data_IF_787807974933
#
_entry.id   IF_787807974933
#
_cell.length_a   1.000
_cell.length_b   1.000
_cell.length_c   1.000
_cell.angle_alpha   90.00
_cell.angle_beta   90.00
_cell.angle_gamma   90.00
#
_symmetry.space_group_name_H-M   'P 1'
#
loop_
_entity.id
_entity.type
_entity.pdbx_description
1 polymer ?
#
# COMPACT_ATOMS: atom_id res chain seq x y z
N UNK A 1 6.85 -7.57 -40.88
CA UNK A 1 5.83 -7.09 -39.53
C UNK A 1 6.92 -5.83 -38.65
N UNK A 2 6.63 -4.81 -39.05
CA UNK A 2 7.36 -3.46 -37.93
C UNK A 2 7.02 -3.19 -36.83
N UNK A 3 7.96 -3.53 -36.21
CA UNK A 3 7.77 -3.89 -34.39
C UNK A 3 7.25 -2.25 -33.88
N UNK A 4 5.48 -2.56 -33.68
CA UNK A 4 4.38 -1.82 -33.19
C UNK A 4 4.50 -2.03 -31.74
N UNK A 5 5.67 -2.08 -31.07
CA UNK A 5 5.74 -2.39 -29.82
C UNK A 5 6.15 -1.38 -28.56
N UNK A 6 5.15 -0.04 -29.11
CA UNK A 6 5.62 0.53 -27.61
C UNK A 6 4.92 -0.26 -26.41
N UNK A 7 5.60 -0.40 -25.85
CA UNK A 7 5.29 -1.12 -24.00
C UNK A 7 4.95 -0.13 -23.41
N UNK A 8 3.58 -0.18 -22.37
CA UNK A 8 3.01 0.73 -22.15
C UNK A 8 3.25 0.88 -20.35
N UNK A 9 4.31 0.52 -20.12
CA UNK A 9 4.38 0.08 -18.71
C UNK A 9 5.24 1.65 -17.78
N UNK A 10 3.77 2.33 -17.52
CA UNK A 10 4.29 3.36 -16.29
C UNK A 10 3.48 2.74 -14.82
N UNK A 11 3.98 2.62 -14.05
CA UNK A 11 4.32 1.26 -12.76
C UNK A 11 3.87 1.81 -11.04
N UNK A 12 3.10 1.01 -10.80
CA UNK A 12 2.67 1.15 -9.42
C UNK A 12 2.15 -0.24 -8.65
N UNK A 13 2.36 -0.53 -7.67
CA UNK A 13 2.11 -1.50 -6.68
C UNK A 13 2.17 -1.15 -5.44
N UNK A 14 1.59 -1.36 -4.14
CA UNK A 14 1.35 -1.57 -2.66
C UNK A 14 1.18 -2.58 -2.20
N UNK A 15 1.89 -3.00 -1.11
CA UNK A 15 1.16 -2.76 0.31
C UNK A 15 2.69 -3.44 1.44
N UNK A 16 2.27 -2.90 2.46
CA UNK A 16 2.21 -3.72 3.87
C UNK A 16 3.77 -3.34 4.34
N UNK A 17 3.56 -2.53 5.69
CA UNK A 17 4.54 -1.99 6.49
C UNK A 17 5.39 -3.26 7.12
N UNK A 18 6.52 -2.67 6.93
CA UNK A 18 8.17 -3.03 8.13
C UNK A 18 9.26 -2.67 7.70
N UNK A 19 9.64 -1.64 7.53
CA UNK A 19 11.32 -1.27 7.07
C UNK A 19 11.56 -1.73 6.24
N UNK A 20 12.00 -0.83 5.34
CA UNK A 20 12.79 -1.37 3.65
C UNK A 20 12.25 -2.67 2.62
N UNK A 21 11.29 -2.18 1.83
CA UNK A 21 11.46 -2.50 0.22
C UNK A 21 10.18 -2.13 -0.22
N UNK A 22 10.48 -1.79 -1.80
CA UNK A 22 9.50 -1.26 -2.62
C UNK A 22 8.68 -2.20 -3.94
N UNK A 23 8.70 -3.03 -3.40
CA UNK A 23 8.37 -4.40 -4.15
C UNK A 23 6.70 -3.97 -5.26
N UNK A 24 7.01 -3.19 -6.35
CA UNK A 24 6.65 -2.51 -7.58
C UNK A 24 6.04 -3.60 -8.54
N UNK A 25 6.39 -4.70 -8.36
CA UNK A 25 6.01 -5.51 -9.48
C UNK A 25 6.75 -6.99 -9.53
N UNK A 26 5.92 -8.11 -10.23
CA UNK A 26 6.26 -9.50 -10.34
C UNK A 26 6.48 -9.60 -11.66
N UNK A 27 7.91 -9.87 -11.98
CA UNK A 27 7.82 -10.25 -13.22
C UNK A 27 8.42 -11.98 -13.39
N UNK A 28 7.57 -12.58 -14.54
CA UNK A 28 7.53 -13.99 -14.71
C UNK A 28 8.12 -14.29 -15.81
N UNK A 29 9.18 -14.97 -15.94
CA UNK A 29 10.03 -15.08 -17.08
C UNK A 29 9.50 -16.43 -18.08
N UNK A 30 9.79 -16.71 -18.63
CA UNK A 30 9.64 -18.21 -19.88
C UNK A 30 10.11 -19.40 -19.46
N UNK A 31 11.33 -19.03 -17.96
CA UNK A 31 11.93 -20.38 -17.69
C UNK A 31 11.55 -20.86 -16.49
N UNK A 32 10.29 -19.77 -16.19
CA UNK A 32 9.69 -20.12 -14.67
C UNK A 32 10.36 -19.01 -13.49
N UNK A 33 11.24 -18.48 -14.06
CA UNK A 33 11.91 -17.62 -13.15
C UNK A 33 10.93 -16.31 -12.80
N UNK A 34 10.74 -15.56 -11.36
CA UNK A 34 9.91 -14.99 -11.09
C UNK A 34 10.67 -13.66 -10.01
N UNK A 35 10.91 -12.60 -10.11
CA UNK A 35 11.43 -11.19 -10.08
C UNK A 35 10.60 -10.48 -9.55
N UNK A 36 11.00 -10.17 -8.34
CA UNK A 36 9.92 -9.16 -7.23
C UNK A 36 10.54 -7.76 -7.37
N UNK A 37 10.25 -6.79 -7.59
CA UNK A 37 10.90 -5.33 -7.65
C UNK A 37 10.11 -4.54 -8.43
N UNK A 38 11.12 -3.92 -9.59
CA UNK A 38 10.63 -3.05 -10.76
C UNK A 38 11.87 -3.01 -11.80
N UNK A 39 10.91 -2.59 -13.02
CA UNK A 39 11.70 -2.30 -14.29
C UNK A 39 12.17 -0.31 -13.81
N UNK A 40 13.58 -0.93 -13.60
CA UNK A 40 14.46 0.36 -13.43
C UNK A 40 14.71 1.13 -14.66
N UNK A 41 15.22 0.43 -15.56
CA UNK A 41 15.42 1.52 -16.90
C UNK A 41 14.62 0.30 -18.21
N UNK A 42 14.54 0.86 -19.00
CA UNK A 42 14.17 0.45 -20.47
C UNK A 42 14.59 1.40 -21.81
N UNK A 43 15.20 0.67 -22.60
CA UNK A 43 15.72 1.20 -23.85
C UNK A 43 14.71 0.78 -25.09
N UNK A 44 13.98 1.65 -25.78
CA UNK A 44 12.86 0.84 -26.21
C UNK A 44 13.50 0.26 -27.57
N UNK A 45 13.10 -0.93 -28.19
CA UNK A 45 13.02 -1.89 -28.65
C UNK A 45 14.57 -2.93 -29.03
N UNK A 46 15.39 -2.25 -27.42
CA UNK A 46 16.95 -2.77 -27.19
C UNK A 46 16.55 -3.93 -26.08
N UNK A 47 16.70 -3.54 -24.98
CA UNK A 47 16.32 -4.09 -23.59
C UNK A 47 15.78 -3.63 -22.46
N UNK A 48 16.11 -3.90 -21.31
CA UNK A 48 15.35 -3.65 -20.07
C UNK A 48 16.23 -4.18 -18.59
N UNK A 49 16.55 -3.10 -18.14
CA UNK A 49 17.11 -3.60 -16.47
C UNK A 49 15.75 -3.62 -15.36
N UNK A 50 15.44 -4.63 -14.47
CA UNK A 50 14.56 -4.96 -13.72
C UNK A 50 15.85 -4.87 -12.54
N UNK A 51 15.06 -4.32 -11.46
CA UNK A 51 15.82 -4.59 -9.70
C UNK A 51 15.17 -5.02 -9.23
N UNK A 52 15.46 -6.26 -8.64
CA UNK A 52 14.94 -6.80 -7.61
C UNK A 52 15.07 -7.40 -6.58
N UNK A 53 14.59 -6.84 -5.48
CA UNK A 53 14.36 -7.31 -3.87
C UNK A 53 14.36 -8.51 -3.68
N UNK A 54 13.59 -9.67 -4.25
CA UNK A 54 13.48 -10.61 -4.28
C UNK A 54 13.04 -11.69 -5.61
N UNK A 55 14.12 -13.01 -5.80
CA UNK A 55 13.28 -13.66 -6.89
C UNK A 55 13.67 -14.96 -6.65
N UNK A 56 12.98 -15.32 -7.14
CA UNK A 56 12.75 -16.70 -7.48
C UNK A 56 13.58 -17.45 -8.84
N UNK A 57 14.72 -17.92 -8.90
CA UNK A 57 15.69 -18.33 -10.28
C UNK A 57 15.47 -19.54 -10.55
N UNK A 58 15.28 -20.12 -11.54
CA UNK A 58 15.28 -21.49 -12.27
C UNK A 58 16.55 -21.29 -13.18
N UNK A 59 17.72 -22.21 -13.08
CA UNK A 59 18.71 -22.85 -13.95
C UNK A 59 18.68 -24.14 -14.21
N UNK A 60 19.69 -24.36 -15.47
CA UNK A 60 20.21 -25.82 -15.36
C UNK A 60 20.78 -26.18 -14.38
N UNK A 61 20.80 -27.64 -13.94
CA UNK A 61 21.68 -27.97 -12.75
C UNK A 61 23.22 -28.17 -13.33
N UNK A 62 23.43 -28.48 -14.80
CA UNK A 62 25.02 -28.21 -15.08
C UNK A 62 25.78 -27.09 -15.12
N UNK A 63 24.99 -25.79 -15.30
CA UNK A 63 25.30 -24.47 -15.25
C UNK A 63 26.29 -24.28 -13.69
N UNK A 64 25.88 -25.03 -12.48
CA UNK A 64 26.08 -24.85 -10.99
C UNK A 64 27.67 -25.72 -11.14
N UNK A 65 28.90 -25.57 -11.07
CA UNK A 65 29.74 -26.54 -10.61
C UNK A 65 29.98 -26.99 -9.63
N UNK A 66 29.42 -26.34 -8.45
CA UNK A 66 29.26 -26.84 -6.94
C UNK A 66 28.10 -26.08 -5.94
N UNK A 67 27.83 -26.59 -5.12
CA UNK A 67 26.55 -25.89 -4.06
C UNK A 67 27.40 -26.28 -2.74
N UNK A 68 27.74 -24.66 -1.80
CA UNK A 68 28.59 -24.56 -0.92
C UNK A 68 26.83 -24.18 0.40
N UNK A 69 26.91 -24.97 1.12
CA UNK A 69 25.77 -24.49 1.87
C UNK A 69 26.56 -24.35 3.47
N UNK A 70 25.54 -23.14 4.14
CA UNK A 70 26.45 -22.53 5.07
C UNK A 70 24.52 -22.80 5.96
N UNK A 71 24.96 -22.66 7.33
CA UNK A 71 24.33 -22.87 8.59
C UNK A 71 23.96 -21.21 9.01
N UNK A 72 22.97 -20.79 8.96
CA UNK A 72 22.72 -18.97 9.26
C UNK A 72 21.92 -19.16 10.04
N UNK A 73 22.33 -18.78 11.93
CA UNK A 73 21.62 -18.61 12.91
C UNK A 73 20.58 -17.63 12.83
N UNK A 74 19.78 -17.44 13.14
CA UNK A 74 18.86 -16.43 13.14
C UNK A 74 18.47 -14.82 13.39
N UNK A 75 19.54 -14.75 14.75
CA UNK A 75 20.35 -13.66 14.96
C UNK A 75 21.12 -12.84 14.29
N UNK A 76 21.55 -13.93 13.13
CA UNK A 76 22.30 -13.17 11.95
C UNK A 76 21.32 -12.74 10.53
N UNK A 77 20.11 -12.98 10.73
CA UNK A 77 19.79 -13.17 9.50
C UNK A 77 18.95 -11.90 9.61
N UNK A 78 18.56 -11.28 7.80
CA UNK A 78 18.05 -9.93 8.02
C UNK A 78 16.47 -10.32 8.36
N UNK A 79 15.59 -9.25 8.34
CA UNK A 79 14.47 -9.54 8.94
C UNK A 79 13.80 -10.36 7.81
N UNK A 80 13.57 -10.07 6.28
CA UNK A 80 13.31 -10.55 5.54
C UNK A 80 13.48 -11.86 4.94
N UNK A 81 14.56 -12.35 5.53
CA UNK A 81 15.10 -13.26 5.76
C UNK A 81 14.72 -14.69 7.08
N UNK A 82 14.20 -13.97 7.97
CA UNK A 82 13.58 -14.56 9.40
C UNK A 82 11.78 -14.36 8.78
N UNK A 83 11.61 -13.91 7.97
CA UNK A 83 9.82 -13.57 7.65
C UNK A 83 9.30 -14.79 6.85
N UNK A 84 10.15 -15.16 5.74
CA UNK A 84 10.24 -15.90 4.90
C UNK A 84 10.68 -16.75 5.20
N UNK A 85 11.76 -17.53 6.15
CA UNK A 85 11.76 -19.18 7.16
C UNK A 85 11.03 -19.15 7.89
N UNK A 86 10.24 -17.67 8.64
CA UNK A 86 9.20 -18.68 9.76
C UNK A 86 7.52 -18.92 8.90
N UNK A 87 7.49 -18.25 7.52
CA UNK A 87 6.63 -18.48 6.61
C UNK A 87 5.71 -19.53 6.05
N UNK A 88 7.40 -20.24 6.11
CA UNK A 88 7.54 -21.44 5.34
C UNK A 88 7.97 -22.70 6.19
N UNK A 89 8.09 -22.48 7.00
CA UNK A 89 8.70 -23.45 8.47
C UNK A 89 10.07 -24.35 7.78
N UNK A 90 11.04 -22.78 7.72
CA UNK A 90 12.19 -23.36 6.98
C UNK A 90 13.65 -23.13 7.95
N UNK A 91 13.32 -23.14 9.23
CA UNK A 91 14.10 -23.05 9.92
C UNK A 91 14.57 -24.07 11.22
N UNK A 92 15.97 -24.75 11.10
CA UNK A 92 16.36 -26.15 11.51
C UNK A 92 16.45 -25.87 13.36
N UNK A 93 15.89 -26.62 13.90
CA UNK A 93 16.60 -26.10 15.48
C UNK A 93 15.53 -25.97 16.18
N UNK A 94 15.98 -25.40 17.58
CA UNK A 94 14.26 -24.97 18.55
C UNK A 94 14.62 -23.75 18.94
N UNK A 95 13.92 -22.86 19.47
CA UNK A 95 14.27 -21.30 20.31
C UNK A 95 15.16 -20.19 19.19
N UNK A 96 16.04 -20.09 20.05
CA UNK A 96 17.37 -18.98 19.67
C UNK A 96 18.28 -19.80 18.92
N UNK A 97 18.73 -20.96 19.26
CA UNK A 97 19.84 -21.66 18.37
C UNK A 97 19.07 -22.32 16.77
N UNK A 98 17.98 -21.58 16.83
CA UNK A 98 17.29 -22.04 15.06
C UNK A 98 18.55 -21.43 13.86
N UNK A 99 18.62 -22.35 12.89
CA UNK A 99 19.99 -21.68 11.87
C UNK A 99 18.53 -21.93 10.51
N UNK A 100 19.09 -21.22 9.77
CA UNK A 100 18.67 -21.55 8.11
C UNK A 100 19.30 -21.74 7.57
N UNK A 101 19.52 -22.65 6.79
CA UNK A 101 20.55 -23.00 5.57
C UNK A 101 20.39 -21.74 4.21
N UNK A 102 21.21 -21.38 3.77
CA UNK A 102 21.42 -20.66 3.04
C UNK A 102 22.86 -21.01 1.77
N UNK A 103 22.89 -20.56 0.73
CA UNK A 103 23.64 -21.68 -0.11
C UNK A 103 24.73 -20.35 -1.24
N UNK A 104 26.06 -20.75 -1.04
CA UNK A 104 26.59 -20.14 -2.65
C UNK A 104 26.71 -21.34 -3.71
N UNK A 105 25.84 -20.55 -5.06
CA UNK A 105 26.28 -21.29 -6.06
C UNK A 105 27.39 -20.78 -7.09
N UNK A 106 28.70 -21.88 -6.69
CA UNK A 106 29.44 -21.87 -7.78
C UNK A 106 29.72 -22.08 -9.01
N UNK A 107 30.08 -20.91 -10.07
CA UNK A 107 29.57 -20.95 -11.45
C UNK A 107 30.87 -21.07 -12.31
N UNK A 108 31.08 -20.89 -13.41
CA UNK A 108 32.01 -20.60 -14.47
C UNK A 108 32.20 -18.94 -14.55
N UNK A 109 33.23 -18.58 -13.55
CA UNK A 109 33.58 -17.22 -13.27
C UNK A 109 32.56 -16.10 -12.57
N UNK A 110 31.54 -16.67 -11.72
CA UNK A 110 30.49 -16.34 -10.66
C UNK A 110 30.57 -17.35 -9.72
N UNK A 111 29.61 -16.58 -8.48
CA UNK A 111 29.35 -16.71 -7.77
C UNK A 111 27.92 -16.52 -7.23
N UNK A 112 26.82 -16.92 -7.19
CA UNK A 112 25.84 -16.67 -6.42
C UNK A 112 25.74 -16.64 -5.07
N UNK A 113 26.16 -16.03 -4.09
CA UNK A 113 26.02 -15.93 -2.78
C UNK A 113 25.04 -15.85 -1.93
N UNK A 114 24.78 -16.41 -0.82
CA UNK A 114 23.75 -16.42 0.10
C UNK A 114 22.02 -16.26 -0.16
N UNK A 115 21.94 -17.48 -0.93
CA UNK A 115 20.61 -17.79 -1.63
C UNK A 115 19.97 -19.04 -1.08
N UNK A 116 18.93 -19.53 -0.82
CA UNK A 116 18.12 -20.46 -0.53
C UNK A 116 17.84 -21.58 -1.63
N UNK A 117 18.57 -22.33 -1.59
CA UNK A 117 17.84 -23.53 -2.34
C UNK A 117 16.79 -24.07 -1.94
N UNK A 118 15.87 -24.30 -3.53
CA UNK A 118 14.43 -24.39 -3.18
C UNK A 118 14.18 -26.06 -4.00
N UNK A 119 15.30 -26.38 -4.77
CA UNK A 119 14.97 -27.24 -5.86
C UNK A 119 16.58 -27.90 -6.22
N UNK A 120 16.95 -28.71 -6.47
CA UNK A 120 18.20 -29.28 -6.80
C UNK A 120 18.13 -30.83 -7.48
N UNK A 121 19.09 -30.61 -8.36
CA UNK A 121 18.97 -31.99 -9.80
C UNK A 121 19.09 -31.83 -10.89
N UNK A 122 18.83 -32.13 -12.01
CA UNK A 122 18.80 -31.33 -13.58
C UNK A 122 18.86 -30.58 -13.28
N UNK A 123 17.61 -29.36 -12.54
CA UNK A 123 17.35 -27.86 -12.13
C UNK A 123 17.76 -28.03 -11.37
N UNK A 124 18.28 -26.28 -10.97
CA UNK A 124 17.99 -25.57 -9.86
C UNK A 124 17.15 -24.54 -9.91
N UNK A 125 16.42 -24.35 -8.19
CA UNK A 125 15.43 -23.10 -8.40
C UNK A 125 16.30 -22.64 -6.84
N UNK A 126 16.11 -21.49 -6.72
CA UNK A 126 17.00 -20.79 -5.77
C UNK A 126 15.99 -19.27 -5.77
N UNK A 127 16.06 -19.12 -4.33
CA UNK A 127 15.65 -18.02 -3.72
C UNK A 127 16.35 -17.06 -3.43
N UNK A 128 16.74 -15.62 -3.72
CA UNK A 128 17.60 -14.07 -3.78
C UNK A 128 16.83 -13.57 -2.59
N UNK A 129 17.50 -13.30 -1.61
CA UNK A 129 16.44 -11.80 -0.81
C UNK A 129 17.62 -10.41 -0.80
N UNK A 130 18.87 -10.11 -1.89
CA UNK A 130 18.79 -9.23 -2.19
C UNK A 130 18.88 -8.13 -3.29
N UNK A 131 18.75 -7.13 -3.18
CA UNK A 131 18.78 -5.94 -4.53
C UNK A 131 19.81 -6.15 -5.50
N UNK A 132 19.54 -7.18 -6.58
CA UNK A 132 19.69 -7.20 -7.71
C UNK A 132 19.35 -6.88 -8.39
N UNK A 133 20.27 -6.24 -9.92
CA UNK A 133 19.42 -6.08 -11.29
C UNK A 133 19.78 -7.01 -12.05
N UNK A 134 18.91 -6.64 -12.86
CA UNK A 134 18.80 -8.13 -13.67
C UNK A 134 18.76 -7.57 -15.05
N UNK A 135 19.56 -7.24 -16.47
CA UNK A 135 19.53 -7.09 -17.49
C UNK A 135 18.83 -8.30 -18.33
N UNK A 136 17.87 -7.93 -19.46
CA UNK A 136 16.77 -8.82 -19.62
C UNK A 136 16.49 -8.00 -21.51
N UNK A 137 16.08 -9.05 -22.01
CA UNK A 137 15.43 -9.01 -23.18
C UNK A 137 14.09 -9.27 -22.90
N UNK A 138 13.12 -8.45 -23.71
CA UNK A 138 11.50 -8.61 -23.74
C UNK A 138 11.36 -9.87 -23.91
N UNK A 139 11.66 -10.76 -25.13
CA UNK A 139 11.05 -11.76 -25.19
C UNK A 139 11.24 -12.89 -24.48
N UNK A 140 12.34 -12.37 -23.01
CA UNK A 140 12.37 -13.37 -22.20
C UNK A 140 10.79 -13.60 -21.34
N UNK A 141 10.38 -12.34 -21.22
CA UNK A 141 9.19 -12.23 -20.24
C UNK A 141 8.06 -12.93 -21.01
N UNK A 142 7.18 -13.54 -20.20
CA UNK A 142 6.08 -14.30 -19.73
C UNK A 142 4.78 -13.42 -19.21
N UNK A 143 5.01 -12.94 -18.39
CA UNK A 143 3.71 -11.65 -17.68
C UNK A 143 4.71 -10.73 -16.86
N UNK A 144 4.21 -9.13 -16.95
CA UNK A 144 4.00 -8.48 -15.99
C UNK A 144 3.03 -8.03 -14.62
N UNK A 145 3.35 -8.42 -13.78
CA UNK A 145 2.11 -8.29 -12.66
C UNK A 145 2.17 -7.32 -11.30
N UNK A 146 0.76 -7.24 -11.50
CA UNK A 146 0.87 -6.32 -9.64
C UNK A 146 -0.25 -6.89 -8.89
N UNK A 147 0.53 -6.95 -7.68
CA UNK A 147 -0.51 -7.29 -6.20
C UNK A 147 -2.02 -6.28 -6.32
N UNK A 148 -2.62 -6.97 -5.91
CA UNK A 148 -4.37 -5.97 -5.72
C UNK A 148 -3.61 -5.33 -4.73
N UNK A 149 -4.54 -4.00 -5.04
CA UNK A 149 -4.49 -3.34 -3.33
C UNK A 149 -5.27 -3.43 -2.64
N UNK A 150 -4.64 -3.41 -1.49
CA UNK A 150 -5.22 -4.05 -0.45
C UNK A 150 -6.56 -3.07 -0.05
N UNK A 151 -7.91 -3.35 0.12
CA UNK A 151 -9.17 -3.14 0.47
C UNK A 151 -8.87 -1.41 1.03
N UNK A 152 -8.00 -1.96 2.52
CA UNK A 152 -7.77 -0.30 3.03
C UNK A 152 -7.10 0.81 2.78
N UNK A 153 -6.25 0.41 1.40
CA UNK A 153 -4.81 1.50 1.29
C UNK A 153 -6.14 2.35 0.21
N UNK A 154 -5.96 3.74 1.29
CA UNK A 154 -6.46 5.41 0.69
C UNK A 154 -5.40 5.44 -0.24
N UNK A 155 -3.98 5.44 -0.49
CA UNK A 155 -3.20 6.17 -1.54
C UNK A 155 -3.24 5.28 -2.60
N UNK A 156 -3.11 5.50 -3.70
CA UNK A 156 -2.69 5.15 -5.00
C UNK A 156 -2.89 5.64 -6.22
N UNK A 157 -2.57 4.90 -7.21
CA UNK A 157 -2.66 5.10 -8.81
C UNK A 157 -3.98 4.24 -10.00
N UNK A 158 -4.86 4.74 -10.28
CA UNK A 158 -5.68 4.15 -11.25
C UNK A 158 -4.99 4.74 -12.71
N UNK A 159 -4.93 3.20 -13.38
CA UNK A 159 -4.80 3.84 -15.01
C UNK A 159 -6.10 3.81 -15.44
N UNK A 160 -6.42 4.57 -16.47
CA UNK A 160 -7.08 5.02 -17.84
C UNK A 160 -6.55 4.55 -19.08
N UNK A 161 -7.46 3.68 -19.64
CA UNK A 161 -6.55 2.99 -21.10
C UNK A 161 -7.71 3.11 -21.77
N UNK A 162 -7.37 3.98 -22.92
CA UNK A 162 -8.14 4.54 -23.86
C UNK A 162 -7.91 4.01 -25.27
N UNK A 163 -8.98 2.41 -25.80
CA UNK A 163 -8.59 1.77 -26.91
C UNK A 163 -9.30 2.46 -28.35
N UNK A 164 -8.72 2.11 -29.40
CA UNK A 164 -8.78 2.87 -30.42
C UNK A 164 -10.44 2.78 -31.46
N UNK A 165 -11.19 1.87 -30.52
CA UNK A 165 -12.51 2.35 -31.11
C UNK A 165 -13.73 3.29 -29.70
N UNK A 166 -12.53 3.77 -29.02
CA UNK A 166 -13.04 5.71 -28.24
C UNK A 166 -13.39 4.46 -26.83
N UNK A 167 -13.69 3.26 -26.81
CA UNK A 167 -13.75 2.95 -25.44
C UNK A 167 -12.84 3.13 -24.22
N UNK A 168 -13.05 3.79 -23.24
CA UNK A 168 -12.18 4.11 -21.58
C UNK A 168 -12.29 2.96 -20.66
N UNK A 169 -10.93 2.29 -20.48
CA UNK A 169 -11.38 1.50 -18.93
C UNK A 169 -10.09 2.30 -17.52
N UNK A 170 -10.98 2.61 -16.96
CA UNK A 170 -10.21 2.90 -15.57
C UNK A 170 -10.35 1.90 -14.65
N UNK A 171 -8.74 1.42 -13.90
CA UNK A 171 -9.16 0.70 -13.43
C UNK A 171 -7.23 0.55 -12.49
N UNK A 172 -7.57 -0.30 -11.27
CA UNK A 172 -5.67 -0.98 -10.96
C UNK A 172 -5.14 -1.92 -12.28
N UNK A 173 -4.32 -1.56 -12.20
CA UNK A 173 -3.62 -2.60 -13.24
C UNK A 173 -3.13 -4.11 -12.48
N UNK A 174 -3.73 -4.69 -13.33
CA UNK A 174 -3.36 -6.29 -12.47
C UNK A 174 -2.13 -6.89 -12.96
N UNK A 175 -2.21 -6.61 -14.68
CA UNK A 175 -1.05 -7.40 -15.55
C UNK A 175 -0.59 -7.44 -16.85
N UNK A 176 0.07 -7.65 -17.70
CA UNK A 176 0.30 -7.58 -19.39
C UNK A 176 1.18 -8.54 -19.74
N UNK A 177 0.73 -9.18 -20.36
CA UNK A 177 1.53 -10.22 -21.31
C UNK A 177 2.20 -9.17 -22.43
N UNK A 178 3.33 -8.98 -22.63
CA UNK A 178 4.13 -8.33 -23.33
C UNK A 178 3.46 -8.31 -25.06
N UNK A 179 3.12 -7.54 -25.66
CA UNK A 179 2.81 -7.20 -26.70
C UNK A 179 1.36 -8.08 -27.37
N UNK A 180 0.73 -8.32 -26.34
CA UNK A 180 -0.95 -9.40 -26.33
C UNK A 180 -1.81 -8.77 -25.45
N UNK A 181 -1.73 -8.55 -24.15
CA UNK A 181 -2.82 -7.84 -23.30
C UNK A 181 -2.45 -7.51 -22.44
N UNK A 182 -3.30 -6.42 -21.76
CA UNK A 182 -3.04 -5.65 -20.46
C UNK A 182 -4.61 -6.03 -19.86
N UNK A 183 -4.53 -5.80 -18.51
CA UNK A 183 -5.99 -6.78 -17.45
C UNK A 183 -5.63 -5.11 -16.19
N UNK A 184 -7.45 -4.79 -16.33
CA UNK A 184 -7.39 -3.90 -14.88
C UNK A 184 -8.30 -4.32 -14.07
N UNK A 185 -8.29 -4.42 -12.59
CA UNK A 185 -8.97 -4.25 -11.82
C UNK A 185 -10.18 -3.06 -11.76
N UNK A 186 -11.16 -3.49 -12.18
CA UNK A 186 -12.40 -2.25 -12.06
C UNK A 186 -13.04 -2.55 -10.51
N UNK A 187 -13.54 -0.82 -10.39
CA UNK A 187 -14.06 -0.80 -9.05
C UNK A 187 -15.22 -1.74 -8.86
N UNK A 188 -16.59 -2.50 -9.83
CA UNK A 188 -17.45 -3.40 -10.14
C UNK A 188 -16.68 -4.77 -9.43
N UNK A 189 -15.49 -4.79 -9.40
CA UNK A 189 -14.73 -6.13 -9.36
C UNK A 189 -14.20 -6.73 -10.07
N UNK A 190 -14.44 -6.64 -11.51
CA UNK A 190 -15.00 -7.28 -12.70
C UNK A 190 -12.95 -6.83 -12.98
N UNK A 191 -12.58 -7.86 -13.95
CA UNK A 191 -10.81 -7.78 -14.51
C UNK A 191 -11.33 -7.40 -15.78
N UNK A 192 -11.24 -6.50 -16.23
CA UNK A 192 -11.06 -6.11 -17.87
C UNK A 192 -9.66 -6.45 -18.34
N UNK A 193 -9.94 -7.13 -19.87
CA UNK A 193 -8.70 -7.99 -20.41
C UNK A 193 -9.02 -7.05 -21.87
N UNK A 194 -7.61 -6.62 -22.27
CA UNK A 194 -7.66 -5.79 -23.76
C UNK A 194 -6.86 -5.77 -24.24
N UNK A 195 -6.38 -5.59 -25.69
CA UNK A 195 -5.36 -6.04 -26.74
C UNK A 195 -4.31 -4.68 -26.52
N UNK A 196 -3.65 -5.11 -25.58
CA UNK A 196 -2.31 -4.00 -25.80
C UNK A 196 -2.36 -3.04 -27.27
N UNK A 197 -2.13 -3.93 -28.20
CA UNK A 197 -2.15 -2.59 -29.67
C UNK A 197 -2.92 -2.18 -29.86
N UNK A 198 -4.51 -2.30 -29.39
CA UNK A 198 -5.57 -1.02 -29.27
C UNK A 198 -5.53 -0.18 -28.82
N UNK A 199 -4.48 -0.24 -27.58
CA UNK A 199 -4.63 1.34 -26.70
C UNK A 199 -3.74 1.99 -27.38
N UNK A 200 -4.69 3.60 -27.45
CA UNK A 200 -4.47 4.79 -28.38
C UNK A 200 -4.19 6.07 -27.35
N UNK A 201 -4.58 5.72 -26.12
CA UNK A 201 -3.81 6.64 -25.00
C UNK A 201 -3.99 6.08 -23.55
N UNK A 202 -2.97 6.76 -22.66
CA UNK A 202 -2.85 6.11 -21.44
C UNK A 202 -3.02 7.56 -20.38
N UNK A 203 -3.40 7.45 -19.58
CA UNK A 203 -3.56 7.90 -18.09
C UNK A 203 -3.49 7.79 -16.46
N UNK A 204 -3.26 8.52 -16.03
CA UNK A 204 -3.08 8.25 -14.61
C UNK A 204 -3.95 9.00 -13.79
N UNK A 205 -5.14 8.60 -12.69
CA UNK A 205 -5.49 9.15 -11.76
C UNK A 205 -5.26 8.53 -10.29
N UNK A 206 -5.21 9.87 -9.60
CA UNK A 206 -5.36 9.12 -8.22
C UNK A 206 -6.26 9.24 -7.63
N UNK A 207 -6.36 8.17 -6.33
CA UNK A 207 -7.43 7.46 -6.09
C UNK A 207 -8.00 8.29 -4.73
N UNK A 208 -6.98 8.96 -3.87
CA UNK A 208 -7.61 10.16 -3.01
C UNK A 208 -7.22 11.34 -3.40
N UNK A 209 -8.56 12.14 -3.68
CA UNK A 209 -8.45 13.40 -4.01
C UNK A 209 -7.71 14.62 -2.65
N UNK A 210 -7.58 14.40 -2.34
CA UNK A 210 -6.45 14.86 -0.69
C UNK A 210 -5.24 15.00 -0.89
N UNK A 211 -4.92 13.96 -1.13
CA UNK A 211 -3.14 13.08 -1.33
C UNK A 211 -2.82 13.80 -2.43
N UNK A 212 -1.53 14.21 -2.29
CA UNK A 212 -0.85 14.96 -3.44
C UNK A 212 -0.56 13.40 -4.78
N UNK A 213 -0.09 14.01 -5.83
CA UNK A 213 0.19 12.76 -6.96
C UNK A 213 1.83 12.08 -6.10
N UNK A 214 3.00 12.67 -6.23
CA UNK A 214 3.59 12.37 -5.61
C UNK A 214 3.78 11.34 -4.04
N UNK A 215 3.05 11.66 -3.28
CA UNK A 215 2.73 10.85 -2.38
C UNK A 215 2.06 9.82 -2.66
N UNK A 216 1.22 9.86 -3.66
CA UNK A 216 0.49 8.43 -3.96
C UNK A 216 1.10 7.46 -5.14
N UNK A 217 2.51 7.77 -5.76
CA UNK A 217 3.41 7.48 -6.31
C UNK A 217 4.69 6.55 -6.01
N UNK A 218 4.86 5.52 -5.86
CA UNK A 218 6.44 4.59 -5.28
C UNK A 218 7.77 5.19 -5.82
N UNK A 219 7.01 5.28 -7.64
CA UNK A 219 8.14 5.20 -8.15
C UNK A 219 8.44 6.76 -9.07
N UNK A 220 9.44 7.45 -9.40
CA UNK A 220 9.24 8.59 -10.08
C UNK A 220 9.82 7.64 -11.09
N UNK A 221 9.43 8.84 -12.53
CA UNK A 221 9.86 8.69 -13.96
C UNK A 221 11.14 9.86 -14.39
N UNK A 222 12.10 8.78 -15.08
CA UNK A 222 13.03 9.67 -14.93
C UNK A 222 13.52 9.30 -17.02
N UNK A 223 12.88 10.55 -17.70
CA UNK A 223 13.10 10.44 -19.02
C UNK A 223 14.47 10.94 -19.62
N UNK A 224 15.32 9.79 -20.33
CA UNK A 224 16.38 10.46 -20.46
C UNK A 224 16.27 10.70 -22.12
N UNK A 225 16.61 11.73 -22.37
CA UNK A 225 16.18 12.45 -24.26
C UNK A 225 17.70 12.14 -24.96
N UNK A 226 17.28 12.17 -26.07
CA UNK A 226 18.29 11.88 -27.04
C UNK A 226 19.34 12.86 -26.93
N UNK A 227 18.98 14.15 -26.95
CA UNK A 227 19.75 15.77 -26.50
C UNK A 227 20.70 15.61 -25.06
N UNK A 228 20.60 14.49 -24.67
CA UNK A 228 21.10 13.82 -22.76
C UNK A 228 20.75 14.98 -21.69
N UNK A 229 19.30 15.56 -21.91
CA UNK A 229 18.18 16.16 -21.10
C UNK A 229 17.88 14.76 -20.59
N UNK A 230 17.78 15.29 -19.16
CA UNK A 230 16.94 14.48 -18.00
C UNK A 230 15.78 15.15 -17.91
N UNK A 231 14.90 14.53 -17.74
CA UNK A 231 13.31 14.59 -17.12
C UNK A 231 12.74 14.25 -16.06
N UNK A 232 12.92 14.94 -14.81
CA UNK A 232 12.47 13.99 -13.71
C UNK A 232 10.70 14.23 -12.68
N UNK A 233 10.07 12.83 -12.97
CA UNK A 233 8.69 13.62 -12.72
C UNK A 233 7.57 12.38 -12.25
N UNK A 234 6.28 12.34 -12.73
CA UNK A 234 5.37 11.06 -12.79
C UNK A 234 4.69 11.38 -13.98
N UNK A 235 4.90 10.25 -15.16
CA UNK A 235 4.21 10.59 -16.07
C UNK A 235 2.20 10.21 -15.94
N UNK A 236 2.00 11.27 -16.83
CA UNK A 236 0.89 11.36 -16.30
C UNK A 236 -0.60 10.96 -17.24
N UNK A 237 0.45 10.98 -18.55
CA UNK A 237 -0.50 10.65 -20.09
C UNK A 237 0.40 10.03 -20.56
N UNK A 238 0.27 9.51 -21.61
CA UNK A 238 1.34 8.91 -22.98
C UNK A 238 -0.05 8.58 -24.02
N UNK A 239 0.35 9.46 -25.42
CA UNK A 239 -0.69 9.69 -26.02
C UNK A 239 0.34 8.74 -27.49
N UNK A 240 -0.41 7.58 -28.26
CA UNK A 240 -0.40 6.93 -29.34
C UNK A 240 -0.86 6.89 -30.60
N UNK A 241 -1.02 8.26 -31.13
CA UNK A 241 -1.91 8.13 -32.41
C UNK A 241 -1.58 7.25 -33.62
N UNK A 242 -2.28 6.81 -34.15
CA UNK A 242 -2.04 5.92 -35.58
C UNK A 242 -2.09 6.89 -36.35
N UNK A 243 -2.22 7.93 -36.34
CA UNK A 243 -2.12 8.74 -37.61
C UNK A 243 -0.62 8.89 -38.04
N UNK A 244 -0.20 9.43 -37.24
CA UNK A 244 1.63 9.85 -37.41
C UNK A 244 2.42 9.69 -36.39
N UNK A 245 3.55 8.79 -36.54
CA UNK A 245 4.13 8.84 -35.32
C UNK A 245 4.93 10.48 -34.26
N UNK A 246 4.75 11.09 -34.86
CA UNK A 246 5.29 12.97 -34.77
C UNK A 246 4.43 13.27 -33.73
N UNK A 247 2.92 12.71 -33.60
CA UNK A 247 1.44 13.47 -32.47
C UNK A 247 2.02 12.46 -31.39
N UNK A 248 3.14 11.37 -31.68
CA UNK A 248 3.12 10.50 -30.12
C UNK A 248 3.83 11.35 -29.08
N UNK A 249 3.25 11.54 -27.87
CA UNK A 249 3.45 12.25 -26.85
C UNK A 249 3.65 12.04 -25.38
N UNK A 250 4.46 12.16 -24.33
CA UNK A 250 4.30 11.76 -23.07
C UNK A 250 3.83 13.59 -22.00
N UNK A 251 2.60 13.03 -21.48
CA UNK A 251 3.04 14.26 -20.42
C UNK A 251 3.70 14.33 -18.67
N UNK A 252 4.93 14.79 -18.59
CA UNK A 252 5.14 14.78 -17.38
C UNK A 252 4.70 15.58 -16.18
N UNK A 253 4.48 15.34 -15.09
CA UNK A 253 4.11 16.18 -14.00
C UNK A 253 5.36 16.14 -12.91
N UNK A 254 5.97 17.48 -12.94
CA UNK A 254 7.27 18.11 -11.83
C UNK A 254 6.46 17.99 -10.84
N UNK A 255 7.71 17.84 -9.52
CA UNK A 255 7.27 18.01 -8.23
C UNK A 255 6.82 19.78 -7.98
N UNK A 256 7.30 20.19 -8.69
CA UNK A 256 6.73 21.87 -8.65
C UNK A 256 5.25 21.81 -9.17
N UNK A 257 4.82 20.66 -10.06
CA UNK A 257 3.19 21.26 -10.22
C UNK A 257 3.04 21.07 -11.72
N UNK A 258 4.24 21.34 -12.63
CA UNK A 258 4.46 22.14 -14.03
C UNK A 258 4.17 20.56 -14.50
N UNK A 259 3.73 21.07 -16.12
CA UNK A 259 3.35 19.64 -16.58
C UNK A 259 4.22 19.56 -17.95
N UNK A 260 5.21 18.91 -18.12
CA UNK A 260 5.75 19.04 -19.65
C UNK A 260 5.29 17.89 -20.43
N UNK A 261 4.90 18.42 -21.75
CA UNK A 261 4.73 17.84 -22.79
C UNK A 261 6.12 16.79 -23.82
N UNK A 262 6.26 16.14 -23.68
CA UNK A 262 7.20 15.38 -24.39
C UNK A 262 7.74 14.79 -25.71
N UNK A 263 7.85 14.86 -27.09
CA UNK A 263 7.13 13.67 -27.55
C UNK A 263 8.40 12.43 -27.54
N UNK A 264 7.65 11.37 -27.81
CA UNK A 264 7.87 9.95 -27.40
C UNK A 264 9.44 9.95 -28.75
N UNK A 265 9.43 10.89 -29.58
CA UNK A 265 10.39 10.56 -30.77
C UNK A 265 11.84 11.03 -30.40
N UNK A 266 11.75 12.34 -29.35
CA UNK A 266 12.85 12.56 -28.41
C UNK A 266 13.49 11.83 -27.49
N UNK A 267 12.76 10.74 -27.26
CA UNK A 267 13.43 10.27 -26.22
C UNK A 267 14.49 8.85 -26.18
N UNK A 268 15.13 8.67 -25.68
CA UNK A 268 16.67 7.45 -26.11
C UNK A 268 16.39 6.51 -25.03
N UNK A 269 16.06 6.59 -23.86
CA UNK A 269 15.39 5.50 -22.49
C UNK A 269 14.59 6.49 -21.40
N UNK A 270 13.65 5.35 -20.67
CA UNK A 270 12.89 5.47 -19.32
C UNK A 270 14.12 4.72 -18.29
N UNK A 271 13.72 5.58 -17.22
CA UNK A 271 14.49 5.02 -15.68
C UNK A 271 13.48 5.08 -15.11
N UNK A 272 13.39 4.79 -13.59
CA UNK A 272 12.79 4.26 -12.54
C UNK A 272 13.42 4.78 -10.91
N UNK A 273 13.16 4.96 -10.28
CA UNK A 273 13.90 5.05 -8.78
C UNK A 273 12.91 5.16 -7.84
N UNK A 274 13.04 4.99 -6.73
CA UNK A 274 12.31 4.93 -5.42
C UNK A 274 11.94 6.04 -5.12
N UNK A 275 10.81 6.45 -4.86
CA UNK A 275 9.64 8.10 -4.58
C UNK A 275 10.18 8.12 -2.79
N UNK A 276 11.03 9.22 -2.57
CA UNK A 276 11.21 9.24 -1.02
C UNK A 276 10.22 10.16 -0.57
N UNK A 277 9.03 10.54 -1.51
CA UNK A 277 7.70 10.87 -1.00
C UNK A 277 6.54 10.28 -0.94
N UNK A 278 6.69 9.02 -0.81
CA UNK A 278 5.63 8.08 -1.29
C UNK A 278 5.27 8.10 -0.05
N UNK A 279 3.82 7.87 0.11
CA UNK A 279 3.66 8.25 1.96
C UNK A 279 2.15 7.60 1.68
N UNK A 280 1.86 5.77 2.13
CA UNK A 280 0.84 5.31 1.67
C UNK A 280 -0.29 5.42 2.88
N UNK A 281 -1.61 6.02 2.58
CA UNK A 281 -2.42 6.18 3.63
C UNK A 281 -3.25 4.49 3.48
N UNK A 282 -3.86 4.17 5.08
CA UNK A 282 -4.73 3.13 5.14
C UNK A 282 -5.80 3.43 6.13
N UNK A 283 -6.68 3.13 5.43
CA UNK A 283 -8.16 3.20 6.41
C UNK A 283 -8.39 1.59 7.70
N UNK A 284 -9.31 1.97 8.32
CA UNK A 284 -9.74 0.57 8.89
C UNK A 284 -11.37 0.25 8.19
N UNK A 285 -11.62 -0.45 7.82
CA UNK A 285 -12.56 -1.39 7.13
C UNK A 285 -13.34 -1.65 8.30
N UNK A 286 -14.70 -0.72 8.57
CA UNK A 286 -15.27 -0.54 9.29
C UNK A 286 -17.04 -1.08 8.78
N UNK A 287 -17.88 -1.69 9.57
CA UNK A 287 -19.31 -1.85 9.39
C UNK A 287 -19.78 -0.92 9.25
N UNK A 288 -21.09 -0.63 9.04
CA UNK A 288 -22.17 0.85 9.26
C UNK A 288 -22.21 0.55 11.19
N UNK A 289 -22.22 1.89 11.80
CA UNK A 289 -22.67 2.04 12.83
C UNK A 289 -20.92 0.99 13.78
N UNK A 290 -20.35 0.22 13.00
CA UNK A 290 -19.08 0.39 14.08
C UNK A 290 -18.05 1.67 14.03
N UNK A 291 -17.39 1.35 15.44
CA UNK A 291 -16.73 2.25 15.78
C UNK A 291 -15.39 2.01 16.72
N UNK A 292 -14.24 2.57 16.33
CA UNK A 292 -12.91 2.76 17.59
C UNK A 292 -12.50 3.35 17.50
N UNK A 293 -11.48 3.84 18.71
CA UNK A 293 -10.95 4.93 19.32
C UNK A 293 -9.42 4.54 19.02
N UNK A 294 -8.39 5.31 18.21
CA UNK A 294 -7.19 4.90 18.11
C UNK A 294 -6.89 3.47 17.44
N UNK A 295 -7.88 3.11 16.82
CA UNK A 295 -7.71 1.42 16.17
C UNK A 295 -8.10 0.47 17.05
N UNK A 296 -8.65 0.96 18.05
CA UNK A 296 -8.47 -0.30 19.04
C UNK A 296 -10.12 -0.10 19.36
N UNK A 297 -10.51 -1.43 19.31
CA UNK A 297 -12.27 -2.21 19.70
C UNK A 297 -12.66 -1.49 20.81
N UNK A 298 -14.11 -0.92 20.68
CA UNK A 298 -15.00 -0.50 21.77
C UNK A 298 -16.18 -1.17 22.13
N UNK A 299 -16.70 -1.06 22.89
CA UNK A 299 -17.91 -1.48 23.53
C UNK A 299 -18.77 -0.72 23.74
N UNK A 300 -20.13 -0.45 23.02
CA UNK A 300 -21.05 0.11 23.18
C UNK A 300 -22.05 -0.08 25.01
N UNK A 301 -22.41 0.76 25.47
CA UNK A 301 -23.22 0.85 26.56
C UNK A 301 -24.43 1.03 26.34
N UNK A 302 -25.20 0.58 26.96
CA UNK A 302 -26.84 1.32 27.39
C UNK A 302 -26.62 2.02 28.71
N UNK A 303 -27.12 3.44 28.66
CA UNK A 303 -26.74 4.28 30.01
C UNK A 303 -28.14 4.25 30.85
N UNK A 304 -28.03 4.46 32.05
CA UNK A 304 -29.69 5.40 32.28
C UNK A 304 -29.68 6.65 32.72
N UNK A 305 -30.27 7.21 32.48
CA UNK A 305 -30.76 8.60 32.99
C UNK A 305 -31.72 9.16 34.02
N UNK A 306 -31.13 9.13 35.20
CA UNK A 306 -31.77 9.65 36.49
C UNK A 306 -31.22 10.93 36.66
N UNK A 307 -32.36 11.46 36.82
CA UNK A 307 -32.70 13.69 37.22
C UNK A 307 -31.82 13.56 36.21
N UNK A 308 -30.43 14.61 36.79
CA UNK A 308 -29.70 15.67 36.21
C UNK A 308 -28.24 14.69 35.56
N UNK A 309 -28.59 13.53 36.11
CA UNK A 309 -27.15 12.46 35.47
C UNK A 309 -27.56 11.12 34.47
N UNK A 310 -26.17 11.15 33.72
CA UNK A 310 -26.17 9.83 32.45
C UNK A 310 -25.21 9.06 33.34
N UNK A 311 -25.86 8.13 33.74
CA UNK A 311 -24.94 6.93 34.66
C UNK A 311 -24.27 5.68 33.56
N UNK A 312 -23.30 5.23 33.76
CA UNK A 312 -22.83 4.34 33.34
C UNK A 312 -23.03 2.77 33.61
N UNK A 313 -23.36 1.85 33.41
CA UNK A 313 -23.66 0.88 33.82
C UNK A 313 -22.12 -0.18 35.23
N UNK A 314 -21.85 0.32 34.38
CA UNK A 314 -19.92 -0.40 35.17
C UNK A 314 -18.92 0.18 34.36
N UNK A 315 -17.69 0.21 35.12
CA UNK A 315 -16.36 0.59 34.48
C UNK A 315 -15.56 -0.15 33.80
N UNK A 316 -16.38 -0.52 32.35
CA UNK A 316 -15.88 -1.38 31.59
C UNK A 316 -15.75 -0.52 29.86
N UNK A 317 -14.37 -0.22 29.39
CA UNK A 317 -13.62 0.22 28.58
C UNK A 317 -13.00 -0.78 27.92
N UNK A 318 -12.74 -0.90 26.61
CA UNK A 318 -12.04 -1.67 25.86
C UNK A 318 -11.09 -0.75 25.82
N UNK A 319 -11.26 0.35 25.19
CA UNK A 319 -10.22 1.25 24.78
C UNK A 319 -9.31 2.14 25.56
N UNK A 320 -7.70 1.65 25.59
CA UNK A 320 -6.93 2.10 26.18
C UNK A 320 -5.90 2.74 25.81
N UNK A 321 -5.64 4.22 25.84
CA UNK A 321 -5.12 4.90 25.04
C UNK A 321 -3.33 5.42 25.97
N UNK A 322 -2.43 5.67 25.91
CA UNK A 322 -1.22 6.03 26.78
C UNK A 322 -1.34 7.22 26.23
N UNK A 323 -1.41 7.75 27.47
CA UNK A 323 -0.76 9.65 27.29
C UNK A 323 0.18 10.15 26.52
N UNK A 324 0.27 10.63 25.57
CA UNK A 324 1.05 11.67 25.53
C UNK A 324 1.28 13.06 25.60
N UNK A 325 2.61 13.73 25.90
CA UNK A 325 3.40 15.14 26.64
C UNK A 325 3.04 16.18 24.78
N UNK A 326 2.77 16.93 24.96
CA UNK A 326 1.87 18.09 25.85
C UNK A 326 0.60 17.85 26.27
N UNK A 327 -0.44 16.83 25.21
CA UNK A 327 -1.49 16.19 24.79
C UNK A 327 -2.34 15.36 23.97
N UNK A 328 -2.54 14.24 24.01
CA UNK A 328 -3.29 12.94 23.34
C UNK A 328 -3.81 13.50 22.24
N UNK A 329 -3.47 12.52 20.76
CA UNK A 329 -4.06 12.64 19.93
C UNK A 329 -4.80 11.25 19.49
N UNK A 330 -6.76 11.87 20.07
CA UNK A 330 -7.61 10.81 20.15
C UNK A 330 -8.33 10.82 18.83
N UNK A 331 -7.94 9.80 18.20
CA UNK A 331 -8.76 9.36 16.64
C UNK A 331 -9.88 8.49 16.92
N UNK A 332 -11.03 9.15 16.36
CA UNK A 332 -12.39 8.04 16.10
C UNK A 332 -12.21 7.16 14.83
N UNK A 333 -12.81 6.73 14.72
CA UNK A 333 -13.18 5.80 13.39
C UNK A 333 -14.20 5.67 13.42
N UNK A 334 -15.16 5.50 12.34
CA UNK A 334 -16.77 5.06 12.35
C UNK A 334 -17.12 4.80 10.81
N UNK A 335 -18.21 4.26 10.68
CA UNK A 335 -18.87 4.27 9.23
C UNK A 335 -20.12 4.54 9.59
N UNK A 336 -20.62 6.13 9.40
CA UNK A 336 -22.23 6.10 9.39
C UNK A 336 -23.12 5.50 8.15
N UNK A 337 -24.08 5.29 8.29
CA UNK A 337 -25.30 5.05 7.89
C UNK A 337 -25.39 6.27 6.37
N UNK A 338 -25.64 5.37 5.48
CA UNK A 338 -25.90 6.48 4.18
C UNK A 338 -26.78 7.30 4.44
N UNK A 339 -26.74 8.78 4.07
CA UNK A 339 -27.94 9.62 3.78
C UNK A 339 -28.26 10.44 5.76
N UNK A 340 -27.39 9.89 6.52
CA UNK A 340 -27.47 10.17 8.16
C UNK A 340 -26.43 11.87 8.23
N UNK A 341 -27.25 12.79 8.71
CA UNK A 341 -26.36 14.34 9.02
C UNK A 341 -25.01 13.82 9.70
N UNK A 342 -23.95 13.73 9.54
CA UNK A 342 -22.86 13.47 10.44
C UNK A 342 -22.86 13.66 11.66
N UNK A 343 -23.30 13.02 12.75
CA UNK A 343 -23.36 13.33 14.11
C UNK A 343 -22.20 13.73 14.77
N UNK A 344 -21.97 15.14 14.82
CA UNK A 344 -20.77 15.43 16.10
C UNK A 344 -21.14 14.78 17.34
N UNK A 345 -19.84 14.03 16.97
CA UNK A 345 -19.56 12.82 18.19
C UNK A 345 -18.78 14.47 19.39
N UNK A 346 -19.48 14.10 20.23
CA UNK A 346 -19.38 15.03 21.27
C UNK A 346 -18.15 13.92 22.64
N UNK A 347 -17.21 14.13 22.76
CA UNK A 347 -16.82 13.24 24.29
C UNK A 347 -16.81 14.19 25.42
N UNK A 348 -17.29 13.29 26.32
CA UNK A 348 -17.34 13.79 27.71
C UNK A 348 -16.57 13.10 28.60
N UNK A 349 -16.22 13.81 29.82
CA UNK A 349 -15.29 13.26 30.44
C UNK A 349 -16.44 12.60 32.07
N UNK A 350 -16.19 11.02 32.17
CA UNK A 350 -16.53 10.43 32.92
C UNK A 350 -16.36 10.68 34.05
N UNK A 351 -17.10 10.61 35.05
CA UNK A 351 -16.42 11.40 36.43
C UNK A 351 -17.11 10.20 37.43
N UNK A 352 -16.89 10.06 38.31
CA UNK A 352 -17.01 9.03 39.82
C UNK A 352 -18.12 9.91 40.46
N UNK A 353 -19.41 9.80 40.96
CA UNK A 353 -20.13 10.59 41.78
C UNK A 353 -20.96 9.94 42.73
N UNK A 354 -21.21 10.10 43.87
CA UNK A 354 -21.81 9.81 45.13
C UNK A 354 -23.51 10.14 45.10
N UNK A 355 -24.31 8.89 45.07
CA UNK A 355 -25.83 9.36 45.74
C UNK A 355 -25.65 9.45 47.36
N UNK A 356 -25.85 10.30 47.70
CA UNK A 356 -25.89 10.57 49.17
C UNK A 356 -27.04 9.89 49.58
N UNK A 357 -28.22 10.10 49.45
CA UNK A 357 -29.39 8.90 49.68
C UNK A 357 -29.55 7.75 49.94
N UNK A 358 -28.55 6.95 48.59
CA UNK A 358 -28.50 5.86 48.29
C UNK A 358 -26.60 5.07 48.94
N UNK A 359 -25.94 6.16 49.41
CA UNK A 359 -24.58 5.80 49.71
C UNK A 359 -24.37 4.85 48.72
N UNK A 360 -24.45 5.27 47.48
CA UNK A 360 -24.24 4.47 45.87
C UNK A 360 -22.86 5.67 45.45
N UNK A 361 -21.87 4.74 44.90
CA UNK A 361 -21.25 4.99 43.85
C UNK A 361 -21.56 4.84 42.41
N UNK A 362 -21.20 5.98 41.60
CA UNK A 362 -21.38 5.66 40.04
C UNK A 362 -20.65 6.08 39.36
N UNK A 363 -20.67 5.70 37.75
CA UNK A 363 -20.00 6.70 37.24
C UNK A 363 -20.68 7.26 36.32
N UNK A 364 -20.47 8.41 35.94
CA UNK A 364 -21.21 9.21 34.88
C UNK A 364 -21.18 10.54 34.38
N UNK A 365 -21.94 11.20 34.04
CA UNK A 365 -21.38 12.73 33.75
C UNK A 365 -23.05 13.04 33.60
N UNK A 366 -23.03 14.87 33.36
CA UNK A 366 -24.54 15.27 33.52
C UNK A 366 -24.50 15.81 31.67
N UNK A 367 -25.63 16.32 31.79
CA UNK A 367 -26.25 17.13 31.07
C UNK A 367 -25.68 18.26 30.72
N UNK A 368 -25.24 18.92 31.62
CA UNK A 368 -24.52 19.99 31.41
C UNK A 368 -23.16 19.99 31.30
N UNK A 369 -22.03 18.67 31.59
CA UNK A 369 -21.18 18.27 31.05
C UNK A 369 -21.05 18.24 29.41
N UNK A 370 -21.94 17.81 29.16
CA UNK A 370 -22.11 17.64 27.39
C UNK A 370 -22.15 19.26 26.92
N UNK A 371 -22.97 20.22 27.34
CA UNK A 371 -23.40 21.40 26.93
C UNK A 371 -22.02 21.96 27.11
N UNK A 372 -20.90 22.31 28.40
CA UNK A 372 -20.28 23.11 28.88
C UNK A 372 -18.92 22.36 28.96
N UNK A 373 -18.81 21.00 28.87
CA UNK A 373 -17.32 20.88 28.45
C UNK A 373 -17.07 19.47 27.45
N UNK A 374 -17.86 19.83 26.83
CA UNK A 374 -17.71 18.68 25.66
C UNK A 374 -16.78 18.86 25.11
N UNK A 375 -15.98 18.08 24.13
CA UNK A 375 -14.43 18.21 23.67
C UNK A 375 -15.24 17.53 22.06
N UNK A 376 -14.87 18.72 21.00
CA UNK A 376 -15.23 18.56 19.64
C UNK A 376 -14.40 18.18 19.17
N UNK A 377 -14.46 17.73 17.80
CA UNK A 377 -13.36 17.60 16.80
C UNK A 377 -12.71 18.47 16.25
N UNK A 378 -11.62 18.51 16.03
CA UNK A 378 -10.49 19.54 15.76
C UNK A 378 -10.70 19.50 14.20
N UNK A 379 -10.96 18.41 13.65
CA UNK A 379 -10.56 17.60 12.17
C UNK A 379 -11.60 17.07 11.91
N UNK A 380 -12.52 16.83 10.66
CA UNK A 380 -13.42 15.41 10.54
C UNK A 380 -13.13 15.14 9.06
N UNK A 381 -12.78 13.73 8.38
CA UNK A 381 -12.40 13.43 7.50
C UNK A 381 -13.14 12.07 6.95
N UNK A 382 -13.85 12.18 6.02
CA UNK A 382 -14.58 10.68 5.32
C UNK A 382 -13.66 9.92 3.69
N UNK A 383 -13.05 9.23 4.19
CA UNK A 383 -12.24 8.53 3.20
C UNK A 383 -13.41 7.60 2.23
N UNK A 384 -12.71 7.68 1.02
CA UNK A 384 -13.52 6.82 -0.06
C UNK A 384 -14.51 5.51 0.46
N UNK A 385 -13.40 4.94 1.45
CA UNK A 385 -14.37 3.82 1.85
C UNK A 385 -16.01 4.08 2.78
N UNK A 386 -15.92 5.02 3.06
CA UNK A 386 -17.07 5.86 3.77
C UNK A 386 -16.33 5.71 5.58
N UNK A 387 -15.19 5.42 5.67
CA UNK A 387 -14.71 5.83 6.98
C UNK A 387 -14.69 7.08 7.51
N UNK A 388 -15.51 7.39 7.96
CA UNK A 388 -15.50 9.17 9.20
C UNK A 388 -14.12 8.78 10.18
N UNK A 389 -13.21 9.71 9.88
CA UNK A 389 -12.37 10.25 11.00
C UNK A 389 -11.83 10.91 11.38
N UNK A 390 -12.59 11.60 13.11
CA UNK A 390 -12.45 12.28 13.53
C UNK A 390 -11.50 12.67 14.73
N UNK A 391 -11.26 13.37 14.57
CA UNK A 391 -9.47 13.63 15.52
C UNK A 391 -9.81 14.64 16.52
N UNK A 392 -9.35 14.38 17.83
CA UNK A 392 -9.82 15.36 18.76
C UNK A 392 -8.14 15.30 19.95
N UNK A 393 -8.07 16.48 20.43
CA UNK A 393 -7.15 16.41 21.49
C UNK A 393 -7.19 16.60 22.97
N UNK A 394 -6.95 15.79 23.69
CA UNK A 394 -6.99 15.43 25.32
C UNK A 394 -6.01 15.92 25.80
N UNK A 395 -5.71 16.93 26.83
CA UNK A 395 -4.38 17.09 27.67
C UNK A 395 -4.43 15.97 29.03
N UNK A 396 -6.00 15.67 29.69
CA UNK A 396 -6.21 14.85 30.51
C UNK A 396 -5.90 13.79 30.73
N UNK A 397 -6.11 12.63 32.18
CA UNK A 397 -6.12 11.72 31.88
C UNK A 397 -7.36 11.09 31.96
N UNK A 398 -7.78 10.08 32.04
CA UNK A 398 -9.38 9.27 32.93
C UNK A 398 -10.31 8.87 32.21
N UNK A 399 -11.14 8.53 32.30
CA UNK A 399 -12.21 8.09 31.94
C UNK A 399 -12.95 9.16 30.56
N UNK A 400 -13.60 8.45 29.52
CA UNK A 400 -13.94 9.30 28.49
C UNK A 400 -15.02 8.59 27.82
N UNK A 401 -16.17 9.03 27.24
CA UNK A 401 -17.23 8.76 26.90
C UNK A 401 -17.85 9.45 25.49
N UNK A 402 -17.99 8.99 24.54
CA UNK A 402 -18.60 9.39 23.48
C UNK A 402 -20.40 8.51 23.51
N UNK A 403 -21.23 10.24 23.38
CA UNK A 403 -22.61 9.96 23.69
C UNK A 403 -23.27 9.77 22.48
N UNK A 404 -24.68 8.95 22.51
CA UNK A 404 -25.25 9.10 21.88
C UNK A 404 -26.86 9.00 22.14
N UNK A 405 -27.35 10.15 22.21
CA UNK A 405 -28.43 10.66 22.93
C UNK A 405 -29.91 9.83 22.67
N UNK A 406 -30.01 9.51 21.49
CA UNK A 406 -30.86 8.81 20.63
C UNK A 406 -30.93 7.72 20.75
N UNK A 407 -30.20 6.83 21.33
CA UNK A 407 -29.63 5.13 21.36
C UNK A 407 -29.93 5.07 22.66
N UNK A 408 -29.67 5.97 23.35
CA UNK A 408 -29.15 6.36 25.26
C UNK A 408 -27.82 5.43 25.34
N UNK A 409 -27.38 5.36 24.46
CA UNK A 409 -26.01 4.58 24.76
C UNK A 409 -24.68 5.53 24.94
N UNK A 410 -23.43 4.75 25.22
CA UNK A 410 -21.96 5.82 25.52
C UNK A 410 -21.22 4.35 24.57
N UNK A 411 -20.33 4.99 24.37
CA UNK A 411 -18.96 4.60 24.08
C UNK A 411 -17.51 4.78 25.06
N UNK A 412 -17.14 4.16 26.17
CA UNK A 412 -16.11 4.54 26.96
C UNK A 412 -14.84 4.21 26.33
N UNK A 413 -14.28 5.12 27.15
CA UNK A 413 -12.25 4.57 26.39
C UNK A 413 -11.71 5.65 27.83
N UNK A 414 -10.45 5.26 27.57
CA UNK A 414 -9.62 5.45 28.89
C UNK A 414 -8.71 6.19 27.97
N UNK A 415 -7.99 7.23 28.77
CA UNK A 415 -6.56 7.81 28.92
C UNK A 415 -5.51 7.23 29.95
N UNK A 416 -4.74 6.70 29.98
CA UNK A 416 -3.82 6.76 31.16
C UNK A 416 -2.08 7.38 30.68
#
# INVERSE_FOLDING_TARGET
MKLKQIFLFTLLLQTVVIANATIVQKLLLKNGSELEGYISMQRPGKDFTFTAERAIIFMPGEDAKSIVDHEINIKQLSPSWVGWAEKNDAFIGLGDNRVLVLSDIIMEGKTIGQVRILEKGAKIKYLEMSNNAYSLNWDTIAVVKADKRAKAALTGINRIYKLENGQEYEGQYVEEVPGKTLSLYRDNGVIEVFETNKVVKYSMRKINPNQGLFEQSELLDIIQMKNNNILKGIIIEQNFSNKAPSDNYLLLQTESGTTQSVKLADIDGYRKEVNPKFNPLFDILLRTGELVVNRQQTNLLRVKEEGAYITLPKDTCLARIEKRQPATEIIIETRFADNVPNPTFEIVKVRKFVDKKQKKNFLGFTFQDIVKTNIQPHSVQTSVNKTTKLEYTISEEGLFAIYDPKEKTVIPFRIK
#
